data_IF_936739974263
#
_entry.id   IF_936739974263
#
_cell.length_a   1.000
_cell.length_b   1.000
_cell.length_c   1.000
_cell.angle_alpha   90.00
_cell.angle_beta   90.00
_cell.angle_gamma   90.00
#
_symmetry.space_group_name_H-M   'P 1'
#
loop_
_entity.id
_entity.type
_entity.pdbx_description
1 polymer ?
#
# COMPACT_ATOMS: atom_id res chain seq x y z
N UNK A 1 16.46 18.01 1.75
CA UNK A 1 15.02 17.81 2.07
C UNK A 1 15.03 16.58 2.79
N UNK A 2 14.67 16.34 3.68
CA UNK A 2 14.40 14.84 4.02
C UNK A 2 12.98 13.92 3.55
N UNK A 3 12.79 12.48 3.83
CA UNK A 3 11.64 12.19 3.27
C UNK A 3 10.69 12.38 3.75
N UNK A 4 10.88 12.67 4.78
CA UNK A 4 9.86 13.24 6.02
C UNK A 4 9.13 14.99 5.46
N UNK A 5 9.99 15.47 5.01
CA UNK A 5 9.57 17.32 4.65
C UNK A 5 8.73 16.77 3.28
N UNK A 6 9.22 15.96 2.38
CA UNK A 6 8.73 15.59 1.11
C UNK A 6 7.08 15.59 1.43
N UNK A 7 6.80 14.45 2.39
CA UNK A 7 5.85 13.64 2.88
C UNK A 7 5.05 14.64 3.57
N UNK A 8 5.36 15.63 3.89
CA UNK A 8 4.58 16.94 4.66
C UNK A 8 4.19 17.69 3.25
N UNK A 9 4.93 18.10 2.75
CA UNK A 9 4.82 18.79 1.50
C UNK A 9 3.77 18.54 0.44
N UNK A 10 4.25 17.14 0.34
CA UNK A 10 2.94 16.19 -0.26
C UNK A 10 1.54 16.54 0.15
N UNK A 11 1.44 16.25 1.19
CA UNK A 11 0.49 15.97 2.04
C UNK A 11 -0.59 17.81 1.77
N UNK A 12 0.27 18.71 2.31
CA UNK A 12 0.05 20.09 1.99
C UNK A 12 -0.55 20.48 0.73
N UNK A 13 0.08 19.91 -0.80
CA UNK A 13 -0.45 20.21 -2.16
C UNK A 13 -1.60 18.88 -2.47
N UNK A 14 -1.78 18.13 -1.74
CA UNK A 14 -2.72 17.16 -2.00
C UNK A 14 -4.06 17.72 -1.42
N UNK A 15 -3.79 18.37 -0.50
CA UNK A 15 -4.95 19.09 0.33
C UNK A 15 -5.90 20.30 -0.28
N UNK A 16 -4.95 21.01 -1.50
CA UNK A 16 -5.23 21.98 -2.09
C UNK A 16 -6.03 20.98 -3.49
N UNK A 17 -5.97 19.88 -4.02
CA UNK A 17 -5.90 18.98 -4.59
C UNK A 17 -7.63 18.29 -4.97
N UNK A 18 -8.83 18.76 -3.54
CA UNK A 18 -9.98 18.66 -3.52
C UNK A 18 -10.08 17.04 -3.26
N UNK A 19 -8.55 16.63 -2.85
CA UNK A 19 -8.56 14.69 -2.53
C UNK A 19 -9.26 14.71 -0.96
N UNK A 20 -9.77 13.80 -0.48
CA UNK A 20 -10.16 13.90 0.85
C UNK A 20 -9.11 12.51 2.10
N UNK A 21 -10.12 13.22 2.90
CA UNK A 21 -9.31 11.98 4.08
C UNK A 21 -7.95 12.03 3.91
N UNK A 22 -6.84 13.20 3.71
CA UNK A 22 -5.68 13.41 3.66
C UNK A 22 -4.49 12.97 4.91
N UNK A 23 -3.76 12.36 5.12
CA UNK A 23 -3.12 11.87 6.40
C UNK A 23 -1.80 11.47 6.09
N UNK A 24 -0.43 12.25 6.69
CA UNK A 24 0.68 12.64 6.72
C UNK A 24 0.86 11.12 7.94
N UNK A 25 1.47 9.85 7.50
CA UNK A 25 1.95 8.90 8.37
C UNK A 25 3.58 8.69 8.69
N UNK A 26 4.29 9.75 9.20
CA UNK A 26 5.58 10.29 9.61
C UNK A 26 6.74 8.99 10.47
N UNK A 27 5.78 8.55 11.61
CA UNK A 27 6.56 7.97 12.32
C UNK A 27 6.75 6.17 11.51
N UNK A 28 6.22 5.95 10.81
CA UNK A 28 5.87 4.40 10.43
C UNK A 28 7.59 4.18 9.60
N UNK A 29 8.31 3.00 9.38
CA UNK A 29 9.42 2.17 8.75
C UNK A 29 9.26 3.49 7.97
N UNK A 30 8.15 3.05 6.53
CA UNK A 30 7.79 3.99 5.43
C UNK A 30 7.01 4.93 5.77
N UNK A 31 7.64 6.12 5.46
CA UNK A 31 6.53 7.14 5.72
C UNK A 31 5.86 7.51 4.24
N UNK A 32 4.23 7.44 4.35
CA UNK A 32 3.21 7.50 3.78
C UNK A 32 2.71 8.80 3.91
N UNK A 33 1.79 9.46 2.41
CA UNK A 33 0.86 10.03 2.67
C UNK A 33 -0.34 9.08 2.22
N UNK A 34 -1.50 9.31 2.98
CA UNK A 34 -2.68 8.08 2.69
C UNK A 34 -3.78 9.41 2.36
N UNK A 35 -4.39 9.18 1.38
CA UNK A 35 -5.75 9.99 0.97
C UNK A 35 -6.69 8.78 0.26
N UNK A 36 -8.21 10.01 0.36
CA UNK A 36 -9.02 9.22 -0.26
C UNK A 36 -9.55 9.82 -1.82
N UNK A 37 -9.45 9.67 -3.00
CA UNK A 37 -10.13 10.01 -4.06
C UNK A 37 -11.57 9.88 -4.05
N UNK A 38 -12.25 11.25 -4.04
CA UNK A 38 -13.49 11.06 -3.65
C UNK A 38 -14.46 10.82 -5.13
N UNK A 39 -13.55 10.85 -6.63
CA UNK A 39 -14.33 10.55 -7.74
C UNK A 39 -14.51 8.63 -7.68
N UNK A 40 -13.24 8.36 -7.51
CA UNK A 40 -13.56 6.15 -7.49
C UNK A 40 -13.90 6.05 -6.15
N UNK A 41 -13.63 7.02 -4.86
CA UNK A 41 -14.08 5.84 -3.15
C UNK A 41 -12.90 5.13 -2.86
N UNK A 42 -11.73 5.85 -3.81
CA UNK A 42 -10.37 4.60 -3.34
C UNK A 42 -9.62 5.11 -2.53
N UNK A 43 -9.15 4.34 -1.74
CA UNK A 43 -7.95 5.07 -0.67
C UNK A 43 -6.60 4.44 -1.36
N UNK A 44 -5.51 5.81 -0.83
CA UNK A 44 -4.27 5.57 -1.59
C UNK A 44 -3.34 5.59 -0.47
N UNK A 45 -1.96 5.11 -0.64
CA UNK A 45 -0.71 5.25 -0.10
C UNK A 45 0.20 5.65 -0.54
N UNK A 46 0.44 7.11 -0.30
CA UNK A 46 1.74 7.34 -1.46
C UNK A 46 3.13 7.35 -0.61
N UNK A 47 4.01 6.59 -0.90
CA UNK A 47 5.44 6.91 -1.11
C UNK A 47 6.66 7.14 -1.48
N UNK A 48 7.92 7.40 -1.06
CA UNK A 48 9.12 8.33 -1.65
C UNK A 48 10.00 7.11 -1.91
N UNK A 49 10.67 6.93 -2.57
CA UNK A 49 11.74 6.52 -3.11
C UNK A 49 11.49 4.91 -2.38
N UNK A 50 10.66 4.13 -2.39
CA UNK A 50 10.60 2.81 -1.98
C UNK A 50 10.50 1.42 -3.09
N UNK A 51 11.70 1.85 -3.79
CA UNK A 51 12.32 0.85 -5.37
C UNK A 51 12.34 -0.10 -4.61
N UNK A 52 12.75 -1.18 -3.56
CA UNK A 52 12.59 -2.28 -2.91
C UNK A 52 11.19 -2.85 -3.35
N UNK A 53 10.25 -2.21 -2.92
CA UNK A 53 8.71 -2.63 -3.13
C UNK A 53 8.19 -2.72 -4.63
N UNK A 54 8.69 -1.30 -5.50
CA UNK A 54 8.57 -1.58 -7.08
C UNK A 54 9.31 -2.92 -7.21
N UNK A 55 10.24 -3.16 -7.00
CA UNK A 55 11.35 -4.48 -7.72
C UNK A 55 10.51 -5.96 -7.05
N UNK A 56 9.94 -5.90 -5.80
CA UNK A 56 9.29 -6.81 -5.25
C UNK A 56 7.89 -6.90 -5.99
N UNK A 57 7.42 -6.34 -6.26
CA UNK A 57 5.60 -6.14 -6.75
C UNK A 57 6.27 -6.48 -8.60
N UNK A 58 7.00 -6.14 -9.45
CA UNK A 58 7.86 -6.32 -10.19
C UNK A 58 8.10 -7.87 -10.61
N UNK A 59 8.80 -8.31 -9.33
CA UNK A 59 9.09 -10.18 -9.45
C UNK A 59 7.66 -10.65 -9.05
N UNK A 60 6.74 -10.40 -8.58
CA UNK A 60 5.31 -11.19 -7.99
C UNK A 60 4.33 -11.39 -9.62
N UNK A 61 4.49 -9.66 -9.81
CA UNK A 61 3.97 -10.41 -11.43
C UNK A 61 4.33 -10.73 -12.13
N UNK A 62 5.82 -11.15 -12.32
CA UNK A 62 6.69 -11.55 -13.50
C UNK A 62 6.38 -13.36 -13.11
N UNK A 63 6.21 -13.74 -11.56
CA UNK A 63 6.31 -15.29 -11.48
C UNK A 63 4.19 -14.88 -12.02
N UNK A 64 3.39 -14.25 -11.49
CA UNK A 64 1.75 -14.56 -11.55
C UNK A 64 1.78 -14.34 -13.26
N UNK A 65 2.56 -14.57 -14.13
CA UNK A 65 2.43 -14.38 -15.91
C UNK A 65 3.05 -15.63 -15.80
N UNK A 66 4.03 -16.26 -15.07
CA UNK A 66 4.50 -17.57 -15.71
C UNK A 66 3.56 -19.58 -15.62
N UNK A 67 3.11 -18.97 -14.39
CA UNK A 67 1.88 -19.60 -14.39
C UNK A 67 0.26 -19.22 -13.58
N UNK A 68 -0.96 -19.56 -14.27
CA UNK A 68 -1.91 -18.46 -14.13
C UNK A 68 -2.68 -19.05 -12.46
N UNK A 69 -2.06 -20.32 -12.10
CA UNK A 69 -2.31 -21.54 -11.25
C UNK A 69 -1.75 -20.55 -9.52
N UNK A 70 -0.63 -19.52 -9.99
CA UNK A 70 -0.28 -18.99 -8.94
C UNK A 70 -1.12 -18.11 -8.42
N UNK A 71 -2.32 -17.01 -9.68
CA UNK A 71 -2.76 -16.28 -8.97
C UNK A 71 -4.13 -16.74 -8.48
N UNK A 72 -4.46 -17.49 -8.84
CA UNK A 72 -5.71 -18.58 -8.10
C UNK A 72 -5.34 -18.78 -6.85
N UNK A 73 -4.05 -19.41 -6.79
CA UNK A 73 -3.61 -20.14 -5.22
C UNK A 73 -3.99 -18.98 -4.39
N UNK A 74 -2.77 -17.98 -4.65
CA UNK A 74 -2.52 -16.14 -3.84
C UNK A 74 -4.21 -15.70 -3.57
N UNK A 75 -5.27 -15.69 -4.48
CA UNK A 75 -6.95 -15.37 -4.02
C UNK A 75 -7.22 -15.78 -3.18
N UNK A 76 -6.85 -17.25 -3.30
CA UNK A 76 -7.66 -18.18 -2.01
C UNK A 76 -7.12 -18.16 -0.98
N UNK A 77 -5.83 -17.95 -0.67
CA UNK A 77 -4.84 -17.99 0.30
C UNK A 77 -5.38 -16.65 0.54
N UNK A 78 -5.50 -15.39 0.60
CA UNK A 78 -4.99 -14.36 0.53
C UNK A 78 -7.33 -13.94 1.23
N UNK A 79 -8.05 -14.76 0.40
CA UNK A 79 -9.18 -14.82 1.34
C UNK A 79 -9.84 -15.24 2.20
N UNK A 80 -8.86 -16.69 2.93
CA UNK A 80 -9.21 -17.42 3.29
C UNK A 80 -8.06 -16.69 5.21
N UNK A 81 -6.89 -16.30 4.36
CA UNK A 81 -6.53 -15.49 5.40
C UNK A 81 -7.16 -13.78 6.37
N UNK A 82 -8.08 -13.28 5.21
CA UNK A 82 -8.88 -12.69 5.83
C UNK A 82 -10.00 -12.89 6.39
N UNK A 83 -10.82 -13.96 6.46
CA UNK A 83 -11.99 -14.49 6.58
C UNK A 83 -11.52 -15.29 8.36
N UNK A 84 -10.17 -15.16 8.47
CA UNK A 84 -9.55 -15.70 9.68
C UNK A 84 -8.99 -14.80 10.54
N UNK A 85 -9.14 -13.49 10.00
CA UNK A 85 -8.83 -12.55 10.76
C UNK A 85 -6.76 -12.27 10.63
N UNK A 86 -6.27 -13.59 9.86
CA UNK A 86 -4.94 -13.48 9.99
C UNK A 86 -4.18 -12.66 8.91
N UNK A 87 -4.48 -11.73 8.40
CA UNK A 87 -3.76 -10.38 7.56
C UNK A 87 -4.43 -9.31 7.96
N UNK A 88 -3.94 -8.73 9.22
CA UNK A 88 -4.04 -7.84 9.36
C UNK A 88 -2.68 -7.28 10.91
N UNK A 89 -2.16 -6.72 10.10
CA UNK A 89 -0.70 -6.13 10.62
C UNK A 89 -0.47 -5.45 11.89
N UNK A 90 -1.56 -4.56 12.13
CA UNK A 90 -1.71 -3.95 13.55
C UNK A 90 -2.03 -4.73 14.44
N UNK A 91 -2.69 -5.79 14.02
CA UNK A 91 -2.99 -6.60 15.25
C UNK A 91 -2.03 -7.91 14.94
N UNK A 92 -0.21 -7.38 14.66
CA UNK A 92 0.20 -8.60 15.28
C UNK A 92 -0.01 -9.83 14.02
N UNK A 93 -0.88 -9.94 13.34
CA UNK A 93 -1.02 -10.78 12.16
C UNK A 93 0.04 -10.64 10.68
N UNK A 94 -0.15 -11.23 9.63
CA UNK A 94 0.67 -11.45 8.35
C UNK A 94 0.05 -9.79 7.71
N UNK A 95 1.01 -9.61 6.79
CA UNK A 95 0.30 -8.55 5.60
C UNK A 95 -0.35 -9.31 4.66
N UNK A 96 -0.65 -9.09 3.24
CA UNK A 96 -1.01 -9.57 2.22
C UNK A 96 0.00 -9.79 1.34
N UNK A 97 1.20 -8.95 1.53
CA UNK A 97 2.54 -9.36 1.17
C UNK A 97 3.45 -10.30 1.17
N UNK A 98 3.16 -11.03 2.49
CA UNK A 98 3.86 -12.28 3.69
C UNK A 98 3.60 -13.67 3.26
#
# INVERSE_FOLDING_TARGET
MSKVDIILKLADILQAGNLQNIQALTRARVPIVKLMDPDTGLSCDICVNNLLAVVNTKLLRDYAQIDQRLRQLAFIVKHWAKSRRVNETYQGTLSSYS
#
